data_IF_998201245754
#
_entry.id   IF_998201245754
#
_cell.length_a   1.000
_cell.length_b   1.000
_cell.length_c   1.000
_cell.angle_alpha   90.00
_cell.angle_beta   90.00
_cell.angle_gamma   90.00
#
_symmetry.space_group_name_H-M   'P 1'
#
loop_
_entity.id
_entity.type
_entity.pdbx_description
1 polymer ?
#
# COMPACT_ATOMS: atom_id res chain seq x y z
N UNK A 1 -8.05 -23.45 -3.17
CA UNK A 1 -7.12 -22.99 -3.66
C UNK A 1 -5.80 -22.29 -2.82
N UNK A 2 -4.97 -22.15 -3.73
CA UNK A 2 -3.79 -21.87 -3.24
C UNK A 2 -3.44 -20.58 -3.92
N UNK A 3 -3.59 -19.38 -2.50
CA UNK A 3 -3.68 -18.24 -2.47
C UNK A 3 -2.26 -17.79 -1.89
N UNK A 4 -1.55 -16.80 -2.57
CA UNK A 4 -0.36 -16.78 -2.48
C UNK A 4 -0.27 -15.35 -1.17
N UNK A 5 -1.34 -14.86 -1.37
CA UNK A 5 -2.30 -13.85 -0.59
C UNK A 5 -3.31 -13.18 -0.51
N UNK A 6 -4.01 -12.72 0.51
CA UNK A 6 -5.37 -12.28 0.41
C UNK A 6 -5.44 -10.45 0.38
N UNK A 7 -5.71 -9.60 -0.94
CA UNK A 7 -5.79 -8.34 -0.50
C UNK A 7 -7.59 -8.55 -0.02
N UNK A 8 -7.65 -7.95 1.27
CA UNK A 8 -8.82 -8.11 1.38
C UNK A 8 -9.49 -6.41 2.47
N UNK A 9 -8.48 -5.59 2.73
CA UNK A 9 -8.99 -5.20 3.51
C UNK A 9 -7.83 -3.27 3.44
N UNK A 10 -8.20 -2.27 3.79
CA UNK A 10 -8.12 -1.00 3.56
C UNK A 10 -8.53 -0.58 2.28
N UNK A 11 -8.09 0.76 1.63
CA UNK A 11 -8.52 1.35 0.71
C UNK A 11 -10.14 1.61 1.03
N UNK A 12 -10.97 1.20 0.15
CA UNK A 12 -12.41 1.40 -0.03
C UNK A 12 -12.95 0.10 1.19
N UNK A 13 -12.57 -0.55 1.64
CA UNK A 13 -12.70 -1.28 2.34
C UNK A 13 -12.92 -0.69 3.52
N UNK A 14 -12.49 -0.03 4.22
CA UNK A 14 -12.19 0.44 5.75
C UNK A 14 -13.67 1.74 5.07
N UNK A 15 -13.21 2.47 4.46
CA UNK A 15 -14.33 3.89 4.22
C UNK A 15 -15.87 3.25 4.22
N UNK A 16 -15.93 1.86 3.67
CA UNK A 16 -17.42 1.39 3.79
C UNK A 16 -17.28 0.63 4.78
N UNK A 17 -16.52 0.32 5.79
CA UNK A 17 -16.94 -0.44 7.07
C UNK A 17 -17.53 0.90 8.18
N UNK A 18 -16.91 1.74 7.94
CA UNK A 18 -17.29 3.27 8.86
C UNK A 18 -18.32 4.14 8.15
N UNK A 19 -18.54 4.16 6.92
CA UNK A 19 -19.38 5.13 6.67
C UNK A 19 -20.86 4.77 6.32
N UNK A 20 -20.70 3.47 5.77
CA UNK A 20 -22.34 2.83 5.10
C UNK A 20 -22.44 1.43 6.21
N UNK A 21 -21.21 0.47 6.76
CA UNK A 21 -21.44 -0.56 7.42
C UNK A 21 -21.80 -0.08 8.98
N UNK A 22 -21.31 1.20 9.78
CA UNK A 22 -21.48 1.39 10.75
C UNK A 22 -20.55 0.32 11.67
N UNK A 23 -19.24 -0.18 11.06
CA UNK A 23 -19.02 -1.38 12.02
C UNK A 23 -17.29 -1.01 11.80
N UNK A 24 -16.44 -1.13 13.06
CA UNK A 24 -15.56 -1.19 13.21
C UNK A 24 -14.33 -1.97 11.98
N UNK A 25 -13.66 -0.99 11.24
CA UNK A 25 -12.73 -1.88 10.12
C UNK A 25 -11.71 -2.70 10.79
N UNK A 26 -11.47 -2.03 12.23
CA UNK A 26 -10.05 -3.13 12.89
C UNK A 26 -10.74 -4.38 13.47
N UNK A 27 -12.14 -4.01 13.90
CA UNK A 27 -12.67 -5.76 14.50
C UNK A 27 -12.80 -6.27 13.30
N UNK A 28 -12.89 -6.00 12.07
CA UNK A 28 -13.10 -7.13 11.06
C UNK A 28 -11.90 -7.37 10.32
N UNK A 29 -11.10 -6.62 10.54
CA UNK A 29 -9.38 -7.20 10.24
C UNK A 29 -9.21 -8.83 11.57
N UNK A 30 -9.40 -8.26 12.96
CA UNK A 30 -9.03 -8.94 13.84
C UNK A 30 -9.82 -10.50 13.68
N UNK A 31 -11.10 -10.44 13.20
CA UNK A 31 -12.18 -11.28 13.16
C UNK A 31 -11.78 -12.06 11.57
N UNK A 32 -11.00 -11.44 10.98
CA UNK A 32 -10.59 -12.16 9.31
C UNK A 32 -9.28 -12.83 8.91
N UNK A 33 -8.60 -12.17 9.99
CA UNK A 33 -7.46 -12.96 10.55
C UNK A 33 -7.58 -14.17 11.85
N UNK A 34 -8.51 -14.24 12.76
CA UNK A 34 -8.57 -15.59 13.10
C UNK A 34 -9.03 -16.44 12.70
N UNK A 35 -10.19 -16.11 11.29
CA UNK A 35 -10.68 -17.19 10.72
C UNK A 35 -9.63 -17.50 9.88
N UNK A 36 -8.66 -17.25 9.61
CA UNK A 36 -8.11 -17.44 8.19
C UNK A 36 -6.42 -16.96 8.64
N UNK A 37 -5.57 -17.51 9.48
CA UNK A 37 -4.38 -17.15 10.33
C UNK A 37 -2.86 -18.08 9.17
N UNK A 38 -3.32 -18.59 7.93
CA UNK A 38 -2.67 -19.20 7.56
C UNK A 38 -1.94 -18.73 6.06
N UNK A 39 -2.88 -17.53 5.62
CA UNK A 39 -2.60 -16.78 4.53
C UNK A 39 -2.25 -15.29 4.57
N UNK A 40 -0.82 -14.66 4.06
CA UNK A 40 -0.92 -13.21 4.66
C UNK A 40 -1.67 -12.63 4.17
N UNK A 41 -2.29 -11.72 4.74
CA UNK A 41 -3.02 -10.45 4.37
C UNK A 41 -2.29 -9.05 3.50
N UNK A 42 -2.70 -8.73 2.41
CA UNK A 42 -2.23 -7.82 1.51
C UNK A 42 -3.30 -6.12 1.31
N UNK A 43 -2.59 -5.21 1.85
CA UNK A 43 -3.46 -4.10 1.85
C UNK A 43 -2.90 -3.09 1.08
N UNK A 44 -3.53 -1.96 -0.11
CA UNK A 44 -3.41 -0.87 -0.62
C UNK A 44 -2.58 -0.03 0.22
N UNK A 45 -1.77 0.80 0.17
CA UNK A 45 -1.22 2.46 0.99
C UNK A 45 -1.11 3.14 -0.29
N UNK A 46 -1.79 4.71 -0.20
CA UNK A 46 -1.34 5.62 -0.86
C UNK A 46 -0.51 6.26 -0.58
N UNK A 47 0.49 6.39 -0.68
CA UNK A 47 1.68 7.05 0.37
C UNK A 47 1.06 8.31 0.89
N UNK A 48 1.14 8.97 1.10
CA UNK A 48 0.45 10.06 2.26
C UNK A 48 -0.69 10.45 2.34
N UNK A 49 -1.28 9.33 1.62
CA UNK A 49 -2.77 9.28 1.99
C UNK A 49 -3.56 8.03 2.57
N UNK A 50 -2.47 7.35 3.07
CA UNK A 50 -3.05 5.85 3.67
C UNK A 50 -3.89 5.35 2.84
N UNK A 51 -5.11 5.26 3.48
CA UNK A 51 -6.54 4.97 3.12
C UNK A 51 -7.68 6.06 2.55
N UNK A 52 -6.87 6.79 2.71
CA UNK A 52 -7.89 8.30 2.35
C UNK A 52 -7.89 8.50 1.32
N UNK A 53 -8.55 10.25 0.84
CA UNK A 53 -8.34 11.03 -0.64
C UNK A 53 -8.00 12.39 -0.09
N UNK A 54 -7.22 12.50 0.73
CA UNK A 54 -6.12 13.45 1.59
C UNK A 54 -5.34 13.27 2.26
N UNK A 55 -3.83 13.79 2.01
CA UNK A 55 -2.78 13.90 2.71
C UNK A 55 -2.98 14.31 4.23
N UNK A 56 -2.37 12.90 4.99
CA UNK A 56 -2.41 13.17 6.57
C UNK A 56 -1.11 12.99 6.79
N UNK A 57 -0.84 13.50 7.83
CA UNK A 57 0.34 14.03 8.60
C UNK A 57 1.17 12.97 8.68
N UNK A 58 2.51 13.18 8.70
CA UNK A 58 3.34 11.55 8.62
C UNK A 58 3.07 10.92 10.26
N UNK A 59 3.23 11.39 11.18
CA UNK A 59 3.18 10.46 12.09
C UNK A 59 1.71 10.03 12.17
N UNK A 60 0.88 10.24 11.66
CA UNK A 60 -0.55 9.81 11.44
C UNK A 60 -0.54 8.56 10.27
N UNK A 61 -0.16 8.50 9.58
CA UNK A 61 0.18 7.67 8.47
C UNK A 61 1.10 6.20 8.90
N UNK A 62 1.97 6.48 9.75
CA UNK A 62 2.86 5.82 10.22
C UNK A 62 2.37 5.32 11.72
N UNK A 63 1.51 5.90 12.45
CA UNK A 63 0.48 4.95 13.02
C UNK A 63 -0.78 4.15 12.56
N UNK A 64 -0.88 4.78 11.88
CA UNK A 64 -2.17 3.85 10.86
C UNK A 64 -1.36 2.42 10.18
N UNK A 65 -0.25 2.20 9.72
CA UNK A 65 0.20 1.50 8.94
C UNK A 65 0.46 0.38 10.25
N UNK A 66 1.36 0.93 11.21
CA UNK A 66 1.87 -0.20 12.85
C UNK A 66 0.37 -0.70 12.96
N UNK A 67 -0.49 0.28 13.09
CA UNK A 67 -1.99 -0.77 14.05
C UNK A 67 -2.54 -1.66 12.80
N UNK A 68 -2.68 -1.25 11.70
CA UNK A 68 -2.66 -2.42 10.08
C UNK A 68 -1.58 -3.69 10.49
N UNK A 69 -0.61 -3.53 10.72
CA UNK A 69 0.38 -4.64 10.69
C UNK A 69 -0.13 -5.25 12.33
N UNK A 70 0.03 -4.93 13.26
CA UNK A 70 -0.72 -5.07 14.66
C UNK A 70 -1.62 -6.35 14.85
N UNK A 71 -2.64 -5.54 13.54
CA UNK A 71 -3.79 -6.12 13.63
C UNK A 71 -3.84 -7.32 12.81
N UNK A 72 -3.10 -7.49 11.65
CA UNK A 72 -3.05 -8.66 10.52
C UNK A 72 -2.63 -8.17 9.60
N UNK A 73 -2.00 -7.24 8.73
CA UNK A 73 -1.67 -7.14 7.49
C UNK A 73 -0.25 -7.54 7.70
N UNK A 74 0.27 -8.05 6.60
CA UNK A 74 1.54 -8.63 6.85
C UNK A 74 2.48 -7.95 5.46
N UNK A 75 1.21 -7.72 4.06
CA UNK A 75 2.37 -6.89 3.29
C UNK A 75 1.33 -5.80 2.64
N UNK A 76 1.86 -4.58 2.62
CA UNK A 76 1.73 -2.98 1.99
C UNK A 76 2.24 -2.97 0.58
N UNK A 77 1.37 -2.72 -0.60
CA UNK A 77 1.36 -2.30 -1.64
C UNK A 77 1.44 -1.17 -1.48
N UNK A 78 2.28 -0.09 -1.82
CA UNK A 78 2.92 1.16 -1.70
C UNK A 78 2.79 2.09 -2.86
N UNK A 79 1.40 2.52 -3.09
CA UNK A 79 1.73 3.39 -4.59
C UNK A 79 1.38 4.77 -4.46
N UNK A 80 1.69 5.23 -5.89
CA UNK A 80 1.37 6.89 -6.18
C UNK A 80 1.03 6.79 -7.07
N UNK A 81 0.14 7.41 -7.21
CA UNK A 81 -0.89 7.56 -8.87
C UNK A 81 -0.11 8.36 -9.62
N UNK A 82 1.19 9.08 -9.28
CA UNK A 82 1.75 9.72 -10.11
C UNK A 82 2.72 9.67 -10.20
N UNK A 83 3.31 8.21 -9.75
CA UNK A 83 4.85 7.80 -9.66
C UNK A 83 5.82 8.76 -8.46
N UNK A 84 5.02 9.89 -7.72
CA UNK A 84 6.18 10.78 -7.10
C UNK A 84 6.92 9.76 -6.25
N UNK A 85 7.63 9.78 -6.34
CA UNK A 85 9.04 9.07 -5.75
C UNK A 85 9.01 9.33 -4.59
N UNK A 86 9.05 10.51 -3.71
CA UNK A 86 9.35 11.04 -2.36
C UNK A 86 8.14 10.36 -1.47
N UNK A 87 6.56 10.38 -2.50
CA UNK A 87 5.61 9.78 -1.33
C UNK A 87 5.90 8.31 -1.25
N UNK A 88 5.87 7.50 -2.28
CA UNK A 88 6.61 6.10 -2.53
C UNK A 88 7.61 5.72 -1.53
N UNK A 89 8.34 6.55 -1.20
CA UNK A 89 9.46 6.16 -0.16
C UNK A 89 9.31 6.37 0.91
N UNK A 90 8.60 7.82 1.24
CA UNK A 90 7.96 7.28 2.63
C UNK A 90 6.89 6.70 3.31
N UNK A 91 6.42 5.81 2.22
CA UNK A 91 5.63 4.57 2.52
C UNK A 91 6.73 3.50 2.74
N UNK A 92 7.18 3.15 2.00
CA UNK A 92 8.25 1.99 2.47
C UNK A 92 8.62 2.53 3.87
N UNK A 93 9.50 3.34 4.01
CA UNK A 93 9.78 3.73 5.54
C UNK A 93 8.60 3.47 6.23
N UNK A 94 7.80 3.71 6.07
CA UNK A 94 6.22 3.42 7.09
C UNK A 94 6.45 2.34 7.18
N UNK A 95 6.48 1.03 6.19
CA UNK A 95 6.02 -0.09 6.42
C UNK A 95 7.37 -1.09 6.90
N UNK A 96 8.31 -0.73 6.58
CA UNK A 96 9.88 -1.01 7.68
C UNK A 96 9.16 -0.79 8.48
N UNK A 97 9.49 0.28 8.95
CA UNK A 97 9.44 0.89 10.82
C UNK A 97 8.49 0.32 11.32
N UNK A 98 7.01 -0.16 10.67
CA UNK A 98 6.32 -1.38 11.07
C UNK A 98 6.37 -2.98 11.19
N UNK A 99 7.70 -3.31 10.98
CA UNK A 99 8.13 -4.54 10.25
C UNK A 99 7.09 -5.42 9.77
N UNK A 100 6.75 -4.18 8.82
CA UNK A 100 5.61 -5.00 7.32
C UNK A 100 6.55 -5.55 6.13
N UNK A 101 6.01 -6.07 5.39
CA UNK A 101 6.75 -6.54 3.81
C UNK A 101 6.08 -5.45 2.97
N UNK A 102 6.48 -4.77 2.30
CA UNK A 102 6.64 -3.24 1.82
C UNK A 102 6.64 -4.14 -0.07
N UNK A 103 5.41 -3.91 -0.82
CA UNK A 103 5.52 -3.97 -1.95
C UNK A 103 5.51 -2.43 -2.88
N UNK A 104 6.54 -2.28 -3.40
CA UNK A 104 6.58 -0.96 -4.35
C UNK A 104 5.73 -1.05 -5.82
N UNK A 105 4.95 0.10 -5.95
CA UNK A 105 4.33 -0.34 -6.96
C UNK A 105 4.52 0.69 -8.27
N UNK A 106 4.34 0.73 -9.44
CA UNK A 106 4.77 1.55 -10.14
C UNK A 106 3.51 1.51 -11.38
N UNK A 107 2.74 2.75 -11.25
CA UNK A 107 1.48 3.26 -12.01
C UNK A 107 2.33 3.44 -13.67
N UNK A 108 1.60 2.53 -14.30
CA UNK A 108 2.38 2.45 -15.58
C UNK A 108 1.02 3.18 -16.67
N UNK A 109 1.36 4.43 -17.24
CA UNK A 109 0.70 4.38 -18.48
C UNK A 109 1.60 4.58 -20.09
N UNK A 110 1.15 5.15 -20.93
CA UNK A 110 1.27 5.21 -22.46
C UNK A 110 2.21 3.89 -23.02
N UNK A 111 2.94 4.54 -24.46
CA UNK A 111 3.63 3.58 -24.80
C UNK A 111 4.48 3.78 -24.72
N UNK A 112 5.48 2.76 -23.55
CA UNK A 112 7.00 2.86 -23.23
C UNK A 112 7.74 2.32 -24.75
N UNK A 113 7.68 1.71 -25.58
CA UNK A 113 8.07 1.81 -26.65
C UNK A 113 8.75 3.17 -27.50
N UNK A 114 7.81 4.10 -27.03
CA UNK A 114 8.15 5.37 -27.95
C UNK A 114 9.17 6.11 -26.83
N UNK A 115 10.72 6.23 -27.56
CA UNK A 115 11.40 6.36 -27.32
C UNK A 115 12.03 7.86 -26.87
N UNK A 116 10.33 8.40 -27.57
CA UNK A 116 10.50 9.97 -27.40
C UNK A 116 9.05 10.27 -26.36
N UNK A 117 9.00 9.50 -25.75
CA UNK A 117 7.37 9.80 -24.91
C UNK A 117 8.37 10.27 -23.55
N UNK A 118 7.47 11.08 -22.81
CA UNK A 118 8.21 11.23 -21.39
C UNK A 118 8.26 9.74 -20.30
N UNK A 119 6.82 9.17 -20.71
CA UNK A 119 6.86 7.60 -20.08
C UNK A 119 7.54 6.68 -20.68
N UNK A 120 8.56 6.68 -21.44
CA UNK A 120 9.30 5.14 -21.76
C UNK A 120 10.14 4.83 -21.00
N UNK A 121 10.60 3.02 -21.54
CA UNK A 121 11.09 2.75 -20.95
C UNK A 121 12.50 3.01 -19.82
N UNK A 122 13.11 4.00 -20.69
CA UNK A 122 13.72 4.49 -19.02
C UNK A 122 13.54 5.30 -18.32
N UNK A 123 12.54 5.85 -18.04
CA UNK A 123 11.48 6.44 -17.01
C UNK A 123 11.48 5.44 -15.98
N UNK A 124 10.86 4.57 -16.87
CA UNK A 124 10.38 3.26 -16.05
C UNK A 124 11.30 2.25 -14.80
N UNK A 125 12.37 2.17 -16.00
CA UNK A 125 14.23 1.73 -15.15
C UNK A 125 14.49 2.41 -14.17
N UNK A 126 14.32 3.63 -14.53
CA UNK A 126 15.14 4.36 -13.12
C UNK A 126 14.14 4.88 -12.03
N UNK A 127 12.42 4.85 -12.03
CA UNK A 127 11.98 4.79 -11.24
C UNK A 127 11.71 3.25 -10.36
N UNK A 128 12.33 2.45 -11.30
CA UNK A 128 12.14 0.90 -10.53
C UNK A 128 13.86 0.82 -9.53
N UNK A 129 14.67 1.36 -10.34
CA UNK A 129 15.92 0.95 -9.68
C UNK A 129 15.63 2.07 -8.09
N UNK A 130 15.31 3.31 -8.77
CA UNK A 130 15.24 3.94 -7.33
C UNK A 130 14.30 3.84 -6.34
N UNK A 131 13.39 2.72 -6.19
CA UNK A 131 12.19 2.11 -5.39
C UNK A 131 13.39 0.88 -5.03
N UNK A 132 14.00 -0.08 -6.05
CA UNK A 132 14.76 -0.75 -5.08
C UNK A 132 15.84 -0.45 -4.61
N UNK A 133 16.90 0.53 -4.69
CA UNK A 133 17.38 0.74 -3.78
C UNK A 133 17.50 1.68 -2.49
N UNK A 134 15.84 2.49 -2.54
CA UNK A 134 15.48 2.42 -0.89
C UNK A 134 14.65 1.23 -0.22
N UNK A 135 14.68 0.19 -0.91
CA UNK A 135 14.23 -1.09 -0.16
C UNK A 135 13.48 -1.93 -0.65
#
# INVERSE_FOLDING_TARGET
PQAASLEMWGGATFDVALRFLKECPWQRLEQLREKIPNIPFQMLIRGANAVGYTSYPDNVVYKFVQEAQRTGIDIFRVFDSLNYIDNIKFGIDTVHAANGICEGTICYTGDVSDPNSRYNLDYYLTLAEQIVDHG
#
